data_IF_030865739935
#
_entry.id   IF_030865739935
#
_cell.length_a   1.000
_cell.length_b   1.000
_cell.length_c   1.000
_cell.angle_alpha   90.00
_cell.angle_beta   90.00
_cell.angle_gamma   90.00
#
_symmetry.space_group_name_H-M   'P 1'
#
loop_
_entity.id
_entity.type
_entity.pdbx_description
1 polymer ?
#
# COMPACT_ATOMS: atom_id res chain seq x y z
N UNK A 1 -17.27 17.06 -2.05
CA UNK A 1 -16.26 16.24 -0.83
C UNK A 1 -14.87 17.04 -0.81
N UNK A 2 -14.44 17.45 -0.33
CA UNK A 2 -13.46 18.21 0.04
C UNK A 2 -11.97 17.19 0.68
N UNK A 3 -11.74 16.26 -0.23
CA UNK A 3 -10.36 15.53 0.34
C UNK A 3 -9.14 16.58 0.94
N UNK A 4 -9.27 16.74 2.48
CA UNK A 4 -8.00 17.50 2.88
C UNK A 4 -6.66 16.73 3.20
N UNK A 5 -5.93 16.75 2.80
CA UNK A 5 -4.82 16.39 2.77
C UNK A 5 -4.03 17.16 3.49
N UNK A 6 -3.84 16.44 4.81
CA UNK A 6 -2.92 16.56 5.93
C UNK A 6 -1.52 17.14 5.26
N UNK A 7 -1.15 18.23 5.01
CA UNK A 7 0.63 18.51 4.70
C UNK A 7 1.23 18.66 6.27
N UNK A 8 1.98 17.35 6.67
CA UNK A 8 2.39 17.61 8.32
C UNK A 8 4.25 17.73 7.35
N UNK A 9 4.69 19.50 7.74
CA UNK A 9 5.48 19.82 7.41
C UNK A 9 6.22 19.79 8.18
N UNK A 10 7.21 18.02 8.49
CA UNK A 10 8.42 17.76 9.56
C UNK A 10 10.07 18.65 9.43
N UNK A 11 10.13 19.66 9.53
CA UNK A 11 11.49 20.57 9.75
C UNK A 11 11.73 18.99 10.29
N UNK A 12 12.80 18.76 9.91
CA UNK A 12 13.84 17.61 10.74
C UNK A 12 15.37 18.75 10.78
N UNK A 13 15.20 20.00 11.31
CA UNK A 13 16.61 20.41 11.31
C UNK A 13 18.00 19.49 11.86
N UNK A 14 18.67 19.25 10.78
CA UNK A 14 20.19 18.41 11.12
C UNK A 14 21.25 19.58 11.17
N UNK A 15 21.63 19.95 12.46
CA UNK A 15 22.79 20.57 12.55
C UNK A 15 23.96 20.09 11.53
N UNK A 16 25.00 20.37 11.01
CA UNK A 16 26.06 19.99 10.43
C UNK A 16 25.88 18.43 9.56
N UNK A 17 25.22 18.85 7.93
CA UNK A 17 26.52 18.12 6.97
C UNK A 17 26.30 19.29 5.93
N UNK A 18 27.31 20.38 5.51
CA UNK A 18 26.45 21.33 4.63
C UNK A 18 27.18 21.41 3.19
N UNK A 19 28.29 19.62 2.91
CA UNK A 19 28.76 19.46 1.68
C UNK A 19 28.20 18.40 0.97
N UNK A 20 27.00 17.85 0.76
CA UNK A 20 26.92 16.70 -0.08
C UNK A 20 25.57 17.08 -0.72
N UNK A 21 24.86 17.90 -0.48
CA UNK A 21 23.42 17.64 -1.28
C UNK A 21 23.13 19.58 -1.59
N UNK A 22 23.16 20.18 -2.82
CA UNK A 22 21.94 21.27 -3.39
C UNK A 22 20.79 21.41 -2.96
N UNK A 23 20.30 21.53 -1.58
CA UNK A 23 18.95 21.54 -1.65
C UNK A 23 18.86 23.02 -1.98
N UNK A 24 18.57 23.17 -3.34
CA UNK A 24 18.17 24.41 -3.20
C UNK A 24 16.33 24.87 -2.27
N UNK A 25 16.43 25.70 -1.80
CA UNK A 25 15.47 25.56 -0.99
C UNK A 25 14.14 26.54 -1.49
N UNK A 26 14.00 26.78 -2.66
CA UNK A 26 12.70 27.35 -3.24
C UNK A 26 12.17 26.42 -4.39
N UNK A 27 11.72 25.09 -3.96
CA UNK A 27 10.45 24.53 -4.73
C UNK A 27 9.88 24.42 -4.09
N UNK A 28 8.26 24.49 -4.44
CA UNK A 28 7.40 24.36 -3.70
C UNK A 28 6.84 22.88 -4.44
N UNK A 29 6.76 22.26 -3.43
CA UNK A 29 6.16 20.86 -4.28
C UNK A 29 5.03 20.74 -4.80
N UNK A 30 5.41 20.18 -6.02
CA UNK A 30 4.42 19.95 -6.99
C UNK A 30 3.59 18.23 -6.71
N UNK A 31 2.14 18.19 -7.23
CA UNK A 31 1.37 17.10 -7.07
C UNK A 31 2.01 15.58 -8.05
N UNK A 32 3.17 16.18 -8.72
CA UNK A 32 3.70 15.33 -9.37
C UNK A 32 4.76 15.00 -8.79
N UNK A 33 5.36 15.82 -7.66
CA UNK A 33 6.11 14.62 -6.87
C UNK A 33 5.93 14.10 -6.44
N UNK A 34 4.55 13.38 -5.68
CA UNK A 34 4.27 12.79 -4.69
C UNK A 34 3.86 11.53 -5.86
N UNK A 35 3.73 9.99 -5.65
CA UNK A 35 3.19 9.02 -6.42
C UNK A 35 1.71 9.04 -6.34
N UNK A 36 1.18 9.20 -7.44
CA UNK A 36 -0.24 9.50 -7.87
C UNK A 36 -1.20 8.39 -7.03
N UNK A 37 -2.50 8.73 -6.70
CA UNK A 37 -3.60 8.56 -6.00
C UNK A 37 -4.75 8.95 -6.71
N UNK A 38 -4.78 9.69 -7.98
CA UNK A 38 -6.38 9.58 -8.66
C UNK A 38 -5.38 9.55 -9.93
N UNK A 39 -6.86 9.74 -11.13
CA UNK A 39 -6.88 9.63 -12.48
C UNK A 39 -6.01 10.91 -12.73
N UNK A 40 -6.71 12.43 -12.41
CA UNK A 40 -6.15 13.33 -12.68
C UNK A 40 -4.56 13.46 -12.31
N UNK A 41 -3.76 12.81 -11.49
CA UNK A 41 -2.37 12.33 -11.41
C UNK A 41 -1.77 12.14 -12.09
N UNK A 42 -2.34 10.81 -12.51
CA UNK A 42 -1.97 9.85 -13.47
C UNK A 42 -1.88 10.83 -15.29
N UNK A 43 -2.68 11.59 -14.96
CA UNK A 43 -3.08 12.51 -16.48
C UNK A 43 -1.97 13.83 -16.34
N UNK A 44 -1.49 14.04 -15.38
CA UNK A 44 -0.65 15.14 -15.14
C UNK A 44 0.72 14.54 -15.02
N UNK A 45 0.90 13.38 -15.35
CA UNK A 45 2.44 12.53 -15.38
C UNK A 45 2.21 12.36 -16.98
N UNK A 46 1.33 12.71 -17.70
CA UNK A 46 1.55 11.99 -19.20
C UNK A 46 1.28 10.70 -18.95
N UNK A 47 0.86 9.76 -18.37
CA UNK A 47 0.48 8.77 -18.42
C UNK A 47 -1.16 8.17 -18.68
N UNK A 48 -0.73 6.70 -19.53
CA UNK A 48 -2.00 6.56 -20.00
C UNK A 48 -2.09 4.77 -19.96
N UNK A 49 -1.21 4.87 -18.46
CA UNK A 49 -1.18 3.12 -18.13
C UNK A 49 -0.59 3.13 -16.93
N UNK A 50 -0.35 2.39 -16.19
CA UNK A 50 0.13 1.91 -14.99
C UNK A 50 1.16 0.44 -14.90
N UNK A 51 1.97 0.27 -14.51
CA UNK A 51 2.84 -0.31 -14.40
C UNK A 51 2.36 -1.39 -13.07
N UNK A 52 2.24 -0.66 -12.13
CA UNK A 52 1.95 -1.30 -10.98
C UNK A 52 0.70 -0.42 -9.94
N UNK A 53 -0.28 -1.63 -9.37
CA UNK A 53 -0.88 -0.30 -8.31
C UNK A 53 -1.00 -0.92 -6.76
N UNK A 54 -0.97 0.15 -6.36
CA UNK A 54 -0.41 -0.44 -4.77
C UNK A 54 -1.74 -0.09 -3.82
N UNK A 55 -2.40 -0.93 -3.37
CA UNK A 55 -3.15 -0.83 -2.47
C UNK A 55 -2.70 -0.99 -0.76
N UNK A 56 -3.23 -0.04 0.27
CA UNK A 56 -2.76 -0.17 1.47
C UNK A 56 -4.10 0.43 1.97
N UNK A 57 -4.21 -0.35 3.26
CA UNK A 57 -4.78 0.01 4.49
C UNK A 57 -4.56 1.09 5.29
N UNK A 58 -3.54 1.76 4.79
CA UNK A 58 -3.24 3.40 5.34
C UNK A 58 -3.18 4.45 4.71
N UNK A 59 -3.44 5.54 5.43
CA UNK A 59 -3.66 7.05 4.11
C UNK A 59 -1.97 7.31 3.41
N UNK A 60 -2.36 7.50 2.62
CA UNK A 60 -0.94 8.00 1.47
C UNK A 60 -0.33 8.93 2.47
N UNK A 61 1.00 8.43 2.85
CA UNK A 61 1.86 9.52 3.10
C UNK A 61 3.55 9.38 3.03
N UNK A 62 3.67 9.98 2.18
CA UNK A 62 5.05 9.68 1.51
C UNK A 62 6.23 9.89 2.34
N UNK A 63 6.66 9.38 2.65
CA UNK A 63 7.49 9.04 3.76
C UNK A 63 8.35 7.32 4.39
N UNK A 64 9.32 7.81 4.45
CA UNK A 64 10.10 6.39 4.58
C UNK A 64 9.72 5.37 5.67
N UNK A 65 8.98 5.85 6.38
CA UNK A 65 8.19 4.86 7.16
C UNK A 65 6.54 4.60 7.09
N UNK A 66 6.49 4.57 5.91
CA UNK A 66 5.54 3.89 5.25
C UNK A 66 5.83 3.07 4.37
N UNK A 67 5.52 1.71 4.54
CA UNK A 67 6.10 0.65 3.55
C UNK A 67 5.53 1.17 1.90
N UNK A 68 4.36 1.24 1.61
CA UNK A 68 3.67 1.69 0.73
C UNK A 68 4.23 2.76 -0.19
N UNK A 69 4.70 3.40 0.65
CA UNK A 69 5.36 4.79 -0.25
C UNK A 69 7.06 4.21 -0.28
N UNK A 70 7.64 3.57 0.66
CA UNK A 70 8.98 3.23 -0.16
C UNK A 70 9.05 2.17 -0.80
N UNK A 71 7.82 1.13 -0.91
CA UNK A 71 7.82 0.04 -2.25
C UNK A 71 7.65 0.62 -3.40
N UNK A 72 6.60 1.96 -3.58
CA UNK A 72 6.21 2.49 -4.85
C UNK A 72 7.34 3.25 -5.38
N UNK A 73 7.91 4.25 -4.40
CA UNK A 73 9.33 4.98 -4.50
C UNK A 73 10.53 4.39 -5.28
N UNK A 74 10.69 3.07 -4.34
CA UNK A 74 11.53 1.69 -4.93
C UNK A 74 11.15 1.59 -6.18
N UNK A 75 10.42 1.30 -6.77
CA UNK A 75 9.59 0.63 -8.48
C UNK A 75 9.76 1.65 -8.98
N UNK A 76 9.44 3.41 -8.90
CA UNK A 76 9.28 4.57 -9.44
C UNK A 76 10.98 4.91 -10.06
N UNK A 77 11.78 4.38 -8.87
CA UNK A 77 13.00 4.74 -9.51
C UNK A 77 13.58 3.51 -10.38
N UNK A 78 13.10 2.65 -10.75
CA UNK A 78 13.70 1.65 -11.61
C UNK A 78 12.55 1.87 -12.69
N UNK A 79 11.91 2.58 -12.90
CA UNK A 79 11.18 3.10 -13.83
C UNK A 79 9.59 2.99 -14.47
N UNK A 80 9.11 2.17 -13.42
CA UNK A 80 7.89 1.97 -13.23
C UNK A 80 7.32 3.40 -12.99
N UNK A 81 5.62 2.56 -13.56
CA UNK A 81 4.69 3.60 -13.37
C UNK A 81 3.68 3.15 -12.66
N UNK A 82 3.94 4.22 -11.21
CA UNK A 82 3.42 3.43 -9.82
C UNK A 82 1.93 4.51 -9.46
N UNK A 83 1.03 3.80 -8.91
CA UNK A 83 0.00 4.39 -8.64
C UNK A 83 -0.17 3.80 -6.82
N UNK A 84 -0.71 4.54 -6.25
CA UNK A 84 -0.97 4.41 -4.34
C UNK A 84 -2.70 4.30 -4.69
N UNK A 85 -3.42 3.29 -4.14
CA UNK A 85 -4.81 3.26 -3.81
C UNK A 85 -4.50 3.11 -1.95
N UNK A 86 -4.51 4.52 -1.32
CA UNK A 86 -5.00 4.55 0.18
C UNK A 86 -6.18 4.31 0.52
N UNK A 87 -6.68 3.36 1.58
CA UNK A 87 -7.67 3.27 2.59
C UNK A 87 -8.84 3.14 1.42
N UNK A 88 -8.82 1.88 0.50
CA UNK A 88 -10.21 2.19 -0.49
C UNK A 88 -11.26 1.49 -0.07
N UNK A 89 -12.44 2.34 -0.26
CA UNK A 89 -14.13 1.88 -0.09
C UNK A 89 -14.39 0.16 0.00
N UNK A 90 -14.14 -0.59 0.94
CA UNK A 90 -14.51 -1.75 0.00
C UNK A 90 -15.69 -2.27 0.68
N UNK A 91 -16.76 -1.22 0.85
CA UNK A 91 -18.43 -1.81 0.72
C UNK A 91 -19.01 -1.31 -0.46
N UNK A 92 -19.90 -1.53 -0.51
CA UNK A 92 -20.77 -1.30 -1.45
C UNK A 92 -20.30 -1.83 -3.31
N UNK A 93 -19.77 -0.81 -4.38
CA UNK A 93 -19.92 -1.48 -5.71
C UNK A 93 -18.10 -1.23 -5.76
N UNK A 94 -17.24 -1.22 -4.81
CA UNK A 94 -15.83 -1.30 -5.46
C UNK A 94 -15.22 -0.10 -5.93
N UNK A 95 -15.67 1.12 -5.70
CA UNK A 95 -15.25 2.41 -7.15
C UNK A 95 -13.96 2.31 -7.14
N UNK A 96 -13.77 2.44 -5.62
CA UNK A 96 -12.19 2.72 -5.36
C UNK A 96 -11.04 1.59 -6.25
N UNK A 97 -11.67 0.45 -5.95
CA UNK A 97 -10.50 -0.90 -6.46
C UNK A 97 -10.49 -0.76 -8.19
N UNK A 98 -11.54 0.00 -8.62
CA UNK A 98 -12.03 0.38 -10.30
C UNK A 98 -11.33 1.22 -10.80
N UNK A 99 -11.28 2.77 -10.17
CA UNK A 99 -10.96 4.06 -9.92
C UNK A 99 -9.34 4.31 -10.95
N UNK A 100 -8.53 3.63 -10.70
CA UNK A 100 -7.59 3.54 -11.67
C UNK A 100 -7.04 2.95 -12.72
N UNK A 101 -8.24 1.37 -12.76
CA UNK A 101 -7.99 0.32 -13.99
C UNK A 101 -6.82 -0.70 -13.26
N UNK A 102 -6.95 -1.42 -14.60
CA UNK A 102 -5.90 -2.64 -14.38
C UNK A 102 -4.75 -2.15 -14.84
N UNK A 103 -3.65 -2.64 -13.52
CA UNK A 103 -2.09 -2.38 -13.97
C UNK A 103 -1.62 -3.43 -15.09
N UNK A 104 -0.29 -3.07 -15.88
CA UNK A 104 0.12 -4.32 -16.79
C UNK A 104 0.57 -5.08 -16.47
N UNK A 105 1.34 -5.07 -15.35
CA UNK A 105 2.25 -6.46 -14.35
C UNK A 105 1.33 -6.62 -13.31
N UNK A 106 1.34 -6.29 -12.12
CA UNK A 106 0.34 -6.78 -11.07
C UNK A 106 -0.41 -5.46 -10.12
N UNK A 107 -0.93 -6.12 -9.47
CA UNK A 107 -1.34 -5.56 -8.07
C UNK A 107 -0.64 -5.54 -6.76
N UNK A 108 -0.13 -4.82 -6.02
CA UNK A 108 0.34 -5.28 -4.45
C UNK A 108 -0.68 -4.99 -3.57
N UNK A 109 -0.28 -5.13 -2.67
CA UNK A 109 -1.47 -5.24 -1.60
C UNK A 109 -0.85 -5.52 0.01
N UNK A 110 -0.66 -4.13 0.65
CA UNK A 110 -0.23 -4.28 2.11
C UNK A 110 -1.87 -3.69 3.15
N UNK A 111 -1.19 -4.56 4.27
CA UNK A 111 -2.08 -3.52 5.68
C UNK A 111 -1.54 -2.32 6.00
N UNK A 112 -0.31 -1.64 5.59
CA UNK A 112 -0.61 -0.54 5.95
C UNK A 112 1.17 -0.70 7.10
N UNK A 113 1.41 0.03 8.63
CA UNK A 113 2.93 0.37 8.91
C UNK A 113 2.10 -1.15 10.24
N UNK A 114 1.26 -0.90 10.87
CA UNK A 114 0.76 -2.58 11.50
C UNK A 114 -0.23 -3.28 11.15
N UNK A 115 -0.23 -4.27 11.93
CA UNK A 115 -1.10 -5.45 11.53
C UNK A 115 -2.27 -4.72 11.92
N UNK A 116 -3.52 -5.13 10.98
CA UNK A 116 -4.74 -4.50 11.05
C UNK A 116 -6.02 -4.55 12.65
N UNK A 117 -5.25 -6.49 12.84
CA UNK A 117 -6.37 -6.83 14.36
C UNK A 117 -5.49 -5.80 15.04
N UNK A 118 -4.08 -5.47 15.31
CA UNK A 118 -3.14 -4.88 16.13
C UNK A 118 -3.85 -2.96 16.28
N UNK A 119 -4.10 -2.92 15.28
CA UNK A 119 -4.39 -1.40 15.21
C UNK A 119 -5.92 -1.16 15.21
N UNK A 120 -6.57 -2.03 15.03
CA UNK A 120 -7.99 -1.67 15.38
C UNK A 120 -8.49 -2.52 16.75
N UNK A 121 -7.75 -3.21 16.88
CA UNK A 121 -8.27 -4.11 18.97
C UNK A 121 -7.09 -3.52 19.64
N UNK A 122 -7.61 -3.56 20.89
CA UNK A 122 -6.57 -3.39 21.80
C UNK A 122 -6.40 -5.14 22.34
N UNK A 123 -5.21 -5.59 23.72
CA UNK A 123 -5.78 -6.70 24.13
C UNK A 123 -5.91 -7.59 24.74
N UNK A 124 -7.62 -6.70 25.21
CA UNK A 124 -8.65 -7.30 25.37
C UNK A 124 -9.80 -7.29 24.68
N UNK A 125 -9.46 -7.22 23.04
CA UNK A 125 -10.49 -7.59 21.90
C UNK A 125 -11.57 -5.97 21.92
N UNK A 126 -10.73 -4.94 22.27
CA UNK A 126 -11.76 -3.88 22.63
C UNK A 126 -11.62 -2.82 21.70
N UNK A 127 -12.36 -2.38 20.85
CA UNK A 127 -12.56 -1.71 19.34
C UNK A 127 -11.79 0.12 20.26
N UNK A 128 -10.59 0.12 19.26
CA UNK A 128 -10.07 1.19 19.74
C UNK A 128 -10.59 2.62 19.08
N UNK A 129 -10.82 3.60 19.98
CA UNK A 129 -11.51 5.09 19.41
C UNK A 129 -10.38 5.56 18.50
N UNK A 130 -9.58 5.10 17.75
CA UNK A 130 -8.78 6.39 17.30
C UNK A 130 -7.44 5.55 16.45
N UNK A 131 -7.21 5.54 15.03
CA UNK A 131 -6.58 4.98 14.21
C UNK A 131 -5.54 6.04 13.57
N UNK A 132 -3.95 5.88 14.18
CA UNK A 132 -3.13 7.15 13.52
C UNK A 132 -2.84 6.94 12.37
N UNK A 133 -2.91 6.08 11.50
CA UNK A 133 -2.97 5.95 10.00
C UNK A 133 -3.79 5.97 9.06
N UNK A 134 -4.98 6.98 9.66
CA UNK A 134 -6.22 7.41 8.70
C UNK A 134 -6.64 8.47 9.04
N UNK A 135 -6.87 8.86 8.32
CA UNK A 135 -7.11 10.67 8.06
C UNK A 135 -8.19 10.89 9.40
N UNK A 136 -7.61 12.37 9.67
CA UNK A 136 -8.34 12.84 11.42
C UNK A 136 -8.25 11.94 12.57
N UNK A 137 -7.45 10.74 12.13
CA UNK A 137 -6.98 9.60 13.63
C UNK A 137 -8.73 8.52 13.72
N UNK A 138 -9.61 9.13 12.23
CA UNK A 138 -10.52 8.06 12.19
C UNK A 138 -10.25 6.60 12.45
N UNK A 139 -11.05 5.98 13.81
CA UNK A 139 -10.98 4.21 13.42
C UNK A 139 -12.45 4.19 12.26
N UNK A 140 -11.91 2.55 12.12
CA UNK A 140 -12.83 2.09 11.26
C UNK A 140 -12.63 2.20 10.08
N UNK A 141 -11.55 2.85 9.02
CA UNK A 141 -11.57 3.15 8.09
C UNK A 141 -11.12 1.90 7.10
N UNK A 142 -10.39 1.07 8.12
CA UNK A 142 -10.29 -0.19 7.10
C UNK A 142 -10.67 -1.79 7.09
N UNK A 143 -10.83 -2.67 6.73
CA UNK A 143 -11.88 -3.47 7.28
C UNK A 143 -11.04 -4.28 8.12
N UNK A 144 -11.60 -5.47 8.72
CA UNK A 144 -10.72 -6.71 9.23
C UNK A 144 -9.90 -7.16 8.14
N UNK A 145 -8.64 -7.74 8.69
CA UNK A 145 -7.91 -8.09 7.61
C UNK A 145 -7.92 -8.32 6.34
N UNK A 146 -7.32 -6.48 5.82
CA UNK A 146 -7.36 -5.42 4.60
C UNK A 146 -6.53 -6.10 3.89
N UNK A 147 -5.45 -7.18 4.08
CA UNK A 147 -5.04 -8.02 2.77
C UNK A 147 -5.53 -8.92 2.52
N UNK A 148 -6.36 -9.42 3.03
CA UNK A 148 -7.57 -10.57 2.45
C UNK A 148 -8.70 -9.91 2.25
N UNK A 149 -8.93 -8.72 2.58
CA UNK A 149 -10.66 -8.31 1.80
C UNK A 149 -10.02 -7.65 0.45
N UNK A 150 -9.25 -6.64 0.41
CA UNK A 150 -8.77 -6.09 -0.77
C UNK A 150 -7.91 -7.36 -1.66
N UNK A 151 -7.70 -8.22 -1.48
CA UNK A 151 -7.29 -9.09 -2.49
C UNK A 151 -8.21 -9.82 -2.93
N UNK A 152 -9.25 -10.05 -2.19
CA UNK A 152 -10.30 -11.29 -2.48
C UNK A 152 -11.06 -10.18 -3.57
N UNK A 153 -11.17 -8.80 -3.44
CA UNK A 153 -12.21 -8.14 -4.48
C UNK A 153 -11.52 -7.86 -5.86
N UNK A 154 -9.93 -7.86 -5.10
CA UNK A 154 -9.35 -8.01 -6.56
C UNK A 154 -9.06 -8.85 -7.67
N UNK A 155 -9.27 -9.94 -6.72
CA UNK A 155 -9.53 -11.57 -7.30
C UNK A 155 -10.71 -11.48 -8.00
N UNK A 156 -11.81 -10.77 -7.58
CA UNK A 156 -12.90 -11.06 -8.06
C UNK A 156 -12.96 -10.18 -9.39
N UNK A 157 -12.84 -8.94 -9.44
CA UNK A 157 -12.47 -7.95 -10.21
C UNK A 157 -11.39 -7.87 -11.64
N UNK A 158 -10.39 -8.32 -11.82
CA UNK A 158 -9.55 -8.50 -11.88
C UNK A 158 -8.63 -10.01 -11.58
N UNK A 159 -9.39 -11.16 -12.20
CA UNK A 159 -9.03 -12.49 -11.72
C UNK A 159 -8.03 -12.82 -12.64
N UNK A 160 -7.36 -12.47 -14.02
CA UNK A 160 -5.79 -12.12 -14.62
C UNK A 160 -4.92 -11.51 -14.15
N UNK A 161 -4.92 -11.07 -13.42
CA UNK A 161 -4.18 -10.48 -13.07
C UNK A 161 -3.68 -10.53 -11.38
N UNK A 162 -2.17 -10.69 -11.34
CA UNK A 162 -1.30 -11.10 -10.22
C UNK A 162 -1.95 -9.72 -9.20
N UNK A 163 -1.63 -10.35 -7.98
CA UNK A 163 -1.92 -9.80 -6.90
C UNK A 163 -0.69 -10.31 -5.76
N UNK A 164 0.06 -9.09 -5.04
CA UNK A 164 1.27 -9.79 -4.70
C UNK A 164 0.96 -9.07 -3.06
N UNK A 165 1.54 -9.96 -2.19
CA UNK A 165 0.74 -9.35 -1.02
C UNK A 165 2.34 -8.89 -0.45
N UNK A 166 2.08 -8.09 0.97
CA UNK A 166 3.42 -7.51 0.99
C UNK A 166 3.35 -6.65 2.64
N UNK A 167 4.14 -6.04 3.81
CA UNK A 167 4.48 -5.90 4.69
C UNK A 167 3.75 -6.82 5.82
N UNK A 168 3.46 -6.22 7.34
CA UNK A 168 3.30 -6.74 8.34
C UNK A 168 2.67 -8.55 8.70
N UNK A 169 1.24 -7.77 7.74
CA UNK A 169 0.16 -8.60 7.86
C UNK A 169 0.42 -9.86 7.12
N UNK A 170 0.54 -9.79 6.11
CA UNK A 170 1.24 -10.67 4.82
C UNK A 170 2.64 -11.38 5.77
N UNK A 171 3.40 -11.27 6.32
CA UNK A 171 5.12 -11.65 6.67
C UNK A 171 4.30 -12.41 8.25
N UNK A 172 3.53 -11.94 8.86
CA UNK A 172 3.36 -12.75 10.14
C UNK A 172 2.05 -13.91 9.69
N UNK A 173 1.18 -13.90 8.48
CA UNK A 173 0.53 -15.25 8.35
C UNK A 173 0.84 -15.72 7.09
N UNK A 174 2.29 -15.60 6.69
CA UNK A 174 2.43 -16.31 5.74
C UNK A 174 2.83 -18.10 5.90
N UNK A 175 2.48 -18.30 7.21
CA UNK A 175 2.22 -19.74 7.72
C UNK A 175 0.91 -20.09 7.99
N UNK A 176 0.66 -21.15 8.20
CA UNK A 176 -0.35 -21.67 9.03
C UNK A 176 0.02 -21.12 10.49
N UNK A 177 -1.23 -20.39 11.12
CA UNK A 177 -1.09 -19.70 12.48
C UNK A 177 -2.08 -19.84 13.25
N UNK A 178 -2.18 -19.97 14.68
CA UNK A 178 -3.31 -19.20 15.68
C UNK A 178 -3.56 -18.33 15.55
N UNK A 179 -4.77 -17.64 15.20
CA UNK A 179 -5.59 -16.12 15.26
C UNK A 179 -6.35 -16.07 16.81
N UNK A 180 -5.42 -15.24 16.85
CA UNK A 180 -5.74 -14.67 18.70
C UNK A 180 -7.24 -14.26 18.43
N UNK A 181 -7.92 -13.66 17.78
CA UNK A 181 -9.09 -12.81 17.40
C UNK A 181 -10.33 -13.61 17.39
N UNK A 182 -10.07 -15.00 16.35
CA UNK A 182 -11.00 -15.70 16.00
C UNK A 182 -11.02 -17.13 17.22
N UNK A 183 -9.89 -17.14 17.81
CA UNK A 183 -9.57 -18.24 18.50
C UNK A 183 -9.39 -19.67 17.76
N UNK A 184 -9.00 -19.33 16.31
CA UNK A 184 -8.93 -20.50 15.50
C UNK A 184 -7.11 -20.88 14.76
N UNK A 185 -7.17 -22.19 14.45
CA UNK A 185 -5.92 -22.30 13.26
C UNK A 185 -6.44 -21.58 12.02
N UNK A 186 -5.64 -20.26 11.44
CA UNK A 186 -6.15 -20.22 10.21
C UNK A 186 -4.77 -20.80 9.38
N UNK A 187 -5.36 -20.84 8.16
CA UNK A 187 -4.45 -21.41 6.63
C UNK A 187 -3.10 -20.29 6.70
N UNK A 188 -2.19 -20.26 5.54
CA UNK A 188 -1.59 -19.05 5.77
C UNK A 188 -2.09 -18.44 5.19
N UNK A 189 -1.94 -16.70 5.02
CA UNK A 189 -2.30 -16.11 4.08
C UNK A 189 -2.68 -15.89 2.74
N UNK A 190 -1.67 -16.88 1.86
CA UNK A 190 -1.52 -16.78 0.71
C UNK A 190 -3.14 -17.75 0.49
N UNK A 191 -3.35 -18.41 1.04
CA UNK A 191 -4.27 -19.69 0.60
C UNK A 191 -5.53 -18.97 1.09
N UNK A 192 -5.66 -18.07 2.03
CA UNK A 192 -7.11 -17.81 2.38
C UNK A 192 -7.40 -16.11 1.60
N UNK A 193 -6.62 -15.61 0.97
CA UNK A 193 -6.43 -14.77 0.71
C UNK A 193 -6.62 -14.78 -1.07
N UNK A 194 -6.48 -15.53 -1.41
CA UNK A 194 -6.10 -16.34 -2.95
C UNK A 194 -5.36 -15.26 -3.58
N UNK A 195 -4.06 -14.98 -3.57
CA UNK A 195 -3.37 -14.11 -3.87
C UNK A 195 -2.35 -15.28 -4.68
N UNK A 196 -1.64 -14.37 -5.28
CA UNK A 196 -1.13 -15.20 -6.16
C UNK A 196 0.69 -15.18 -5.74
N UNK A 197 1.03 -14.46 -4.88
CA UNK A 197 2.42 -14.65 -4.52
C UNK A 197 2.29 -13.53 -3.11
N UNK A 198 3.47 -13.58 -2.36
CA UNK A 198 3.99 -13.17 -0.76
C UNK A 198 5.39 -12.61 -0.53
N UNK A 199 5.63 -11.62 -1.06
CA UNK A 199 7.25 -10.55 -0.38
C UNK A 199 6.73 -10.50 0.95
N UNK A 200 7.48 -10.87 1.96
CA UNK A 200 8.00 -10.85 3.41
C UNK A 200 9.06 -10.28 3.52
N UNK A 201 8.77 -9.70 4.69
CA UNK A 201 10.14 -9.13 5.40
C UNK A 201 10.37 -7.35 4.63
N UNK A 202 11.31 -7.43 4.76
CA UNK A 202 12.35 -6.42 3.94
C UNK A 202 11.70 -6.60 2.46
N UNK A 203 11.18 -5.24 2.43
CA UNK A 203 10.13 -5.98 0.34
C UNK A 203 11.01 -4.96 -1.21
N UNK A 204 12.25 -4.22 -0.53
CA UNK A 204 12.77 -3.40 -1.45
C UNK A 204 13.50 -3.95 -2.34
N UNK A 205 14.00 -5.11 -2.35
CA UNK A 205 15.22 -5.88 -2.95
C UNK A 205 14.15 -7.14 -3.70
N UNK A 206 13.17 -7.86 -2.97
CA UNK A 206 12.66 -8.70 -3.55
C UNK A 206 11.10 -7.77 -4.88
N UNK A 207 10.87 -7.53 -4.24
CA UNK A 207 9.76 -6.32 -5.27
C UNK A 207 10.47 -5.52 -6.55
N UNK A 208 11.90 -5.05 -6.55
CA UNK A 208 12.65 -5.03 -7.61
C UNK A 208 13.06 -6.24 -8.52
N UNK A 209 13.28 -7.14 -7.97
CA UNK A 209 13.69 -8.31 -8.45
C UNK A 209 12.43 -9.15 -9.15
N UNK A 210 11.17 -9.07 -8.58
CA UNK A 210 9.98 -9.68 -8.84
C UNK A 210 9.52 -8.68 -10.29
N UNK A 211 9.71 -7.35 -10.22
CA UNK A 211 9.22 -6.09 -11.00
C UNK A 211 9.96 -6.95 -12.55
N UNK A 212 11.42 -6.88 -12.22
CA UNK A 212 11.78 -7.11 -13.96
C UNK A 212 11.45 -8.44 -14.34
N UNK A 213 11.55 -9.54 -13.08
CA UNK A 213 11.06 -10.73 -14.09
C UNK A 213 9.59 -10.76 -14.30
N UNK A 214 8.62 -10.31 -13.82
CA UNK A 214 7.00 -10.07 -14.23
C UNK A 214 6.94 -9.03 -15.76
N UNK A 215 7.87 -7.87 -16.34
CA UNK A 215 7.72 -7.27 -16.80
C UNK A 215 8.74 -8.23 -17.90
N UNK A 216 9.38 -8.90 -17.66
CA UNK A 216 10.20 -9.77 -19.19
C UNK A 216 9.47 -10.93 -19.07
N UNK A 217 8.35 -10.93 -19.17
CA UNK A 217 7.04 -12.12 -19.39
C UNK A 217 7.26 -13.18 -18.76
N UNK A 218 7.79 -13.19 -17.37
CA UNK A 218 8.10 -14.67 -16.08
C UNK A 218 7.01 -14.35 -15.19
N UNK A 219 5.65 -15.67 -15.78
CA UNK A 219 4.49 -15.94 -15.19
C UNK A 219 4.57 -15.82 -13.76
N UNK A 220 3.53 -15.36 -12.87
CA UNK A 220 3.53 -14.85 -11.33
C UNK A 220 3.21 -16.55 -10.69
#
# INVERSE_FOLDING_TARGET
SIHTRIYTHIYIYIPHCSSLFPFTINHMPQLTDFLPTTKKEIELRGWTELDIIIFSADAYVDHPSFGAAVIGRVLEAEGYKVAIVPQPDWHGDYRDFRKLGKPRLFFAVAPGCMDSMVNKYTARRRLRSEDAYSPDGRHDCRPEYPTIVYTRILKELYPDTPVILGGIEASMRRLTHYDYWQDALRPCILVDSHADMIVYGMGERPMRELSRLVASGTPV
#
